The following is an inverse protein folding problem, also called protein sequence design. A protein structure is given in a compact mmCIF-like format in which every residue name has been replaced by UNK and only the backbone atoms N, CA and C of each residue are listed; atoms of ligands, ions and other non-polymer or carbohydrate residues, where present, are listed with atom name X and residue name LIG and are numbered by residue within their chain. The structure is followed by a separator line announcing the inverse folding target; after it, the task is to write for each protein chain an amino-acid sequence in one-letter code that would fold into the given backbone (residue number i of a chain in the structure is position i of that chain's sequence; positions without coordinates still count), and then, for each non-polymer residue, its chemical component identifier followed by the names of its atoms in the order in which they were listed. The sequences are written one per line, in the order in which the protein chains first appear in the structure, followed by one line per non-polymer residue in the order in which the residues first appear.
data_IF_201805796777
#
_entry.id   IF_201805796777
#
_cell.length_a   1.000
_cell.length_b   1.000
_cell.length_c   1.000
_cell.angle_alpha   90.00
_cell.angle_beta   90.00
_cell.angle_gamma   90.00
#
_symmetry.space_group_name_H-M   'P 1'
#
loop_
_entity.id
_entity.type
_entity.pdbx_description
1 polymer ?
#
# COMPACT_ATOMS: atom_id res chain seq x y z
N UNK A 1 14.36 -28.59 30.97
CA UNK A 1 14.51 -26.77 30.71
C UNK A 1 13.74 -26.25 29.53
N UNK A 2 13.05 -25.74 28.95
CA UNK A 2 13.32 -25.37 27.63
C UNK A 2 13.99 -25.13 26.72
N UNK A 3 12.93 -25.70 25.43
CA UNK A 3 13.34 -24.40 24.44
C UNK A 3 12.36 -24.81 23.20
N UNK A 4 11.09 -23.81 23.87
CA UNK A 4 9.58 -23.56 22.99
C UNK A 4 9.51 -23.36 21.88
N UNK A 5 9.66 -24.22 20.87
CA UNK A 5 9.71 -23.38 19.62
C UNK A 5 8.57 -22.03 19.04
N UNK A 6 9.58 -21.25 18.76
CA UNK A 6 9.22 -19.65 18.60
C UNK A 6 7.96 -19.66 17.34
N UNK A 7 7.01 -19.24 18.12
CA UNK A 7 5.53 -19.16 17.17
C UNK A 7 6.05 -18.91 16.12
N UNK A 8 5.60 -19.34 15.19
CA UNK A 8 5.36 -18.39 13.60
C UNK A 8 4.41 -17.84 14.07
N UNK A 9 4.40 -16.15 13.63
CA UNK A 9 3.82 -15.06 13.95
C UNK A 9 3.16 -15.01 12.80
N UNK A 10 1.92 -15.27 12.03
CA UNK A 10 1.15 -15.53 11.38
C UNK A 10 1.23 -13.79 10.31
N UNK A 11 2.01 -14.15 8.93
CA UNK A 11 2.67 -13.07 8.58
C UNK A 11 1.10 -13.01 7.60
N UNK A 12 0.81 -11.90 8.04
CA UNK A 12 -0.68 -11.17 6.86
C UNK A 12 0.20 -11.54 5.87
N UNK A 13 -0.49 -11.97 4.39
CA UNK A 13 -0.27 -11.79 3.21
C UNK A 13 -1.75 -10.96 2.58
N UNK A 14 -1.21 -9.85 1.49
CA UNK A 14 -1.96 -9.34 0.94
C UNK A 14 -2.30 -10.22 -0.20
N UNK A 15 -4.12 -9.69 -0.28
CA UNK A 15 -4.31 -10.41 -1.96
C UNK A 15 -3.75 -9.82 -2.76
N UNK A 16 -3.32 -10.18 -4.09
CA UNK A 16 -2.61 -9.46 -4.89
C UNK A 16 -3.45 -9.85 -6.48
N UNK A 17 -3.44 -8.62 -6.68
CA UNK A 17 -4.19 -8.48 -8.26
C UNK A 17 -3.27 -7.47 -9.40
N UNK A 18 -3.33 -7.89 -10.28
CA UNK A 18 -2.49 -7.13 -11.50
C UNK A 18 -3.04 -6.27 -12.48
N UNK A 19 -2.59 -5.64 -12.29
CA UNK A 19 -3.17 -4.37 -12.94
C UNK A 19 -3.53 -4.35 -14.12
N UNK A 20 -3.38 -5.38 -15.01
CA UNK A 20 -4.02 -5.48 -16.29
C UNK A 20 -5.45 -6.46 -15.68
N UNK A 21 -5.42 -7.19 -15.21
CA UNK A 21 -6.82 -7.89 -14.58
C UNK A 21 -7.78 -6.71 -13.39
N UNK A 22 -7.45 -5.83 -13.24
CA UNK A 22 -7.96 -4.83 -12.96
C UNK A 22 -8.69 -3.72 -13.88
N UNK A 23 -8.11 -3.63 -15.14
CA UNK A 23 -8.45 -2.64 -16.16
C UNK A 23 -9.29 -3.70 -17.07
N UNK A 24 -9.44 -5.18 -17.16
CA UNK A 24 -10.00 -5.80 -17.66
C UNK A 24 -11.94 -6.12 -17.16
N UNK A 25 -12.78 -5.51 -17.92
CA UNK A 25 -14.07 -5.14 -17.22
C UNK A 25 -15.06 -6.42 -17.15
N UNK A 26 -14.70 -7.30 -17.92
CA UNK A 26 -15.23 -8.41 -17.92
C UNK A 26 -14.88 -9.58 -17.18
N UNK A 27 -13.35 -9.28 -16.23
CA UNK A 27 -12.75 -10.33 -15.34
C UNK A 27 -13.60 -10.49 -14.19
N UNK A 28 -13.72 -11.34 -14.06
CA UNK A 28 -14.52 -11.39 -12.30
C UNK A 28 -13.21 -11.56 -11.61
N UNK A 29 -13.41 -10.36 -10.02
CA UNK A 29 -12.70 -10.23 -9.34
C UNK A 29 -13.03 -10.60 -7.93
N UNK A 30 -14.62 -11.14 -7.43
CA UNK A 30 -15.51 -11.11 -6.56
C UNK A 30 -14.32 -12.18 -6.02
N UNK A 31 -14.00 -12.79 -5.70
CA UNK A 31 -13.41 -14.14 -5.22
C UNK A 31 -12.07 -13.10 -4.13
N UNK A 32 -11.26 -12.54 -5.58
CA UNK A 32 -10.07 -11.52 -4.46
C UNK A 32 -10.11 -10.46 -3.92
N UNK A 33 -11.41 -9.75 -3.87
CA UNK A 33 -12.00 -8.52 -3.15
C UNK A 33 -12.85 -8.87 -1.78
N UNK A 34 -13.46 -9.99 -2.02
CA UNK A 34 -14.36 -11.06 -0.60
C UNK A 34 -12.76 -11.28 0.50
N UNK A 35 -11.81 -11.99 -0.39
CA UNK A 35 -10.68 -12.40 0.25
C UNK A 35 -10.05 -11.44 0.94
N UNK A 36 -9.96 -10.36 0.60
CA UNK A 36 -9.12 -9.31 0.65
C UNK A 36 -9.47 -8.07 1.31
N UNK A 37 -10.76 -7.65 1.48
CA UNK A 37 -11.49 -6.84 1.90
C UNK A 37 -13.07 -7.52 2.56
N UNK A 38 -13.19 -8.40 2.57
CA UNK A 38 -14.33 -9.25 3.47
C UNK A 38 -13.91 -9.32 4.74
N UNK A 39 -14.63 -9.70 6.01
CA UNK A 39 -14.43 -10.11 7.30
C UNK A 39 -13.34 -10.34 7.79
N UNK A 40 -13.09 -11.52 6.62
CA UNK A 40 -11.50 -12.21 7.18
C UNK A 40 -10.16 -11.96 6.47
N UNK A 41 -10.67 -10.84 5.80
CA UNK A 41 -9.41 -9.89 5.03
C UNK A 41 -8.78 -8.67 5.55
N UNK A 42 -7.61 -8.25 4.96
CA UNK A 42 -6.89 -7.28 5.73
C UNK A 42 -7.04 -5.86 5.63
N UNK A 43 -8.72 -5.51 5.09
CA UNK A 43 -8.66 -4.33 4.71
C UNK A 43 -8.28 -3.85 3.30
N UNK A 44 -7.17 -4.73 2.72
CA UNK A 44 -6.44 -4.04 1.80
C UNK A 44 -5.82 -5.11 0.32
N UNK A 45 -5.85 -4.47 -0.91
CA UNK A 45 -5.29 -5.53 -1.43
C UNK A 45 -3.80 -4.79 -2.37
N UNK A 46 -2.94 -5.44 -2.88
CA UNK A 46 -1.80 -5.25 -3.21
C UNK A 46 -1.79 -5.25 -4.86
N UNK A 47 -1.68 -4.00 -5.70
CA UNK A 47 -2.16 -4.01 -7.25
C UNK A 47 -0.63 -4.41 -7.42
N UNK A 48 0.10 -5.28 -8.42
CA UNK A 48 1.27 -6.09 -9.12
C UNK A 48 1.12 -5.63 -10.30
N UNK A 49 2.45 -5.11 -11.26
CA UNK A 49 2.65 -4.83 -12.67
C UNK A 49 1.84 -3.34 -13.36
N UNK A 50 2.04 -2.62 -12.26
CA UNK A 50 1.33 -0.95 -12.59
C UNK A 50 2.54 -0.21 -13.58
N UNK A 51 1.89 -0.22 -14.76
CA UNK A 51 3.34 0.47 -15.99
C UNK A 51 3.57 1.84 -15.08
N UNK A 52 4.86 1.90 -15.43
CA UNK A 52 5.53 3.26 -15.20
C UNK A 52 6.06 2.86 -13.67
N UNK A 53 5.02 2.22 -12.57
CA UNK A 53 5.32 2.26 -11.30
C UNK A 53 6.50 2.46 -10.85
N UNK A 54 7.72 1.69 -11.50
CA UNK A 54 8.92 1.39 -10.07
C UNK A 54 9.58 2.64 -10.98
N UNK A 55 10.02 3.51 -11.85
CA UNK A 55 10.34 4.79 -12.23
C UNK A 55 9.98 5.31 -11.59
N UNK A 56 8.36 6.08 -11.67
CA UNK A 56 7.55 7.19 -10.59
C UNK A 56 8.19 6.91 -9.65
N UNK A 57 8.04 5.59 -8.85
CA UNK A 57 8.28 5.45 -7.37
C UNK A 57 9.73 5.87 -6.75
N UNK A 58 11.08 5.34 -7.65
CA UNK A 58 12.16 6.11 -7.26
C UNK A 58 12.17 7.38 -8.15
N UNK A 59 11.62 7.92 -8.82
CA UNK A 59 11.86 9.63 -8.53
C UNK A 59 11.69 10.21 -7.55
N UNK A 60 10.12 9.61 -7.44
CA UNK A 60 9.25 10.69 -6.05
C UNK A 60 10.38 10.35 -5.02
N UNK A 61 10.08 9.06 -4.63
CA UNK A 61 10.69 8.70 -2.96
C UNK A 61 11.96 9.34 -2.32
N UNK A 62 12.59 9.43 -3.46
CA UNK A 62 14.34 10.33 -3.02
C UNK A 62 13.78 12.12 -2.58
N UNK A 63 12.72 12.56 -2.83
CA UNK A 63 12.39 14.07 -2.75
C UNK A 63 11.61 14.00 -1.28
N UNK A 64 11.33 12.96 -0.46
CA UNK A 64 10.31 12.86 0.36
C UNK A 64 11.52 13.68 1.31
N UNK A 65 12.50 12.89 1.98
CA UNK A 65 13.26 13.39 2.64
C UNK A 65 14.41 15.09 2.53
N UNK A 66 13.93 15.85 1.20
CA UNK A 66 14.51 16.82 0.95
C UNK A 66 12.67 17.56 1.23
N UNK A 67 11.49 17.20 1.18
CA UNK A 67 10.35 17.74 1.95
C UNK A 67 10.22 18.13 3.27
N UNK A 68 10.74 16.78 3.64
CA UNK A 68 10.59 16.90 5.07
C UNK A 68 11.64 17.30 6.43
N UNK A 69 12.78 18.03 5.10
CA UNK A 69 13.83 18.82 5.75
C UNK A 69 13.92 20.62 5.43
N UNK A 70 12.39 20.78 4.81
CA UNK A 70 12.18 22.48 4.60
C UNK A 70 12.01 22.64 6.09
N UNK A 71 12.07 24.34 6.29
CA UNK A 71 12.17 24.99 7.51
C UNK A 71 10.56 24.76 8.14
N UNK A 72 10.17 24.68 9.04
CA UNK A 72 8.93 24.71 9.75
C UNK A 72 7.86 25.64 9.03
N UNK A 73 8.47 26.88 9.16
CA UNK A 73 7.62 28.13 8.39
C UNK A 73 7.45 27.61 7.48
N UNK A 74 8.22 27.48 6.03
CA UNK A 74 7.36 26.47 5.12
C UNK A 74 6.88 25.15 5.19
N UNK A 75 7.00 24.31 6.22
CA UNK A 75 6.46 23.41 6.00
C UNK A 75 4.71 23.69 6.37
N UNK A 76 4.87 24.28 7.41
CA UNK A 76 3.36 25.37 7.30
C UNK A 76 2.26 25.49 6.60
N UNK A 77 3.13 26.13 5.47
CA UNK A 77 2.44 26.56 3.95
C UNK A 77 1.86 25.66 2.69
N UNK A 78 2.38 24.42 3.45
CA UNK A 78 2.08 23.14 2.63
C UNK A 78 1.21 22.53 2.94
N UNK A 79 0.58 22.64 4.63
CA UNK A 79 -0.43 22.27 4.99
C UNK A 79 -1.64 22.20 4.95
N UNK A 80 -3.00 21.77 4.38
CA UNK A 80 -3.93 21.68 4.35
C UNK A 80 -5.08 21.56 5.17
N UNK A 81 -5.44 22.76 5.70
CA UNK A 81 -5.95 22.49 7.49
C UNK A 81 -7.85 21.70 7.01
N UNK A 82 -7.98 22.10 5.72
CA UNK A 82 -9.11 21.55 5.69
C UNK A 82 -9.32 19.77 5.24
N UNK A 83 -8.37 19.54 5.45
CA UNK A 83 -7.90 18.21 4.67
C UNK A 83 -8.70 17.24 6.44
N UNK A 84 -8.86 15.77 6.36
CA UNK A 84 -9.28 15.15 7.06
C UNK A 84 -8.21 13.76 7.17
N UNK A 85 -7.49 13.95 6.57
CA UNK A 85 -6.09 12.65 6.55
C UNK A 85 -5.01 13.04 7.35
#
# INVERSE_FOLDING_TARGET
MAAELVGAFPTARTVTISYSDIKEKSRDLSMNIEEGFGPNGLGIISVSDVPGFSLLRQNLLHLAPRVARLPDDVKKELEDPESRY
#
